data_IF_447554979568
#
_entry.id   IF_447554979568
#
_cell.length_a   1.000
_cell.length_b   1.000
_cell.length_c   1.000
_cell.angle_alpha   90.00
_cell.angle_beta   90.00
_cell.angle_gamma   90.00
#
_symmetry.space_group_name_H-M   'P 1'
#
loop_
_entity.id
_entity.type
_entity.pdbx_description
1 polymer ?
#
# COMPACT_ATOMS: atom_id res chain seq x y z
N UNK A 1 -9.63 5.72 15.43
CA UNK A 1 -8.17 5.14 14.27
C UNK A 1 -7.37 6.18 14.13
N UNK A 2 -7.84 6.97 13.54
CA UNK A 2 -7.17 8.22 12.42
C UNK A 2 -6.49 9.20 14.00
N UNK A 3 -6.92 9.46 14.90
CA UNK A 3 -6.98 10.03 16.15
C UNK A 3 -5.48 9.45 16.65
N UNK A 4 -5.29 8.11 16.85
CA UNK A 4 -4.56 7.69 17.34
C UNK A 4 -3.39 7.47 16.70
N UNK A 5 -3.44 7.50 15.39
CA UNK A 5 -2.42 7.21 14.30
C UNK A 5 -1.55 8.52 14.02
N UNK A 6 -2.65 9.81 13.93
CA UNK A 6 -2.10 10.93 14.42
C UNK A 6 -1.40 11.08 15.13
N UNK A 7 -1.96 10.85 16.62
CA UNK A 7 -0.81 11.28 17.36
C UNK A 7 0.24 10.31 17.48
N UNK A 8 0.22 9.13 17.06
CA UNK A 8 1.80 8.76 16.90
C UNK A 8 2.72 9.32 15.92
N UNK A 9 1.86 9.88 15.37
CA UNK A 9 2.94 10.83 13.88
C UNK A 9 3.45 12.20 14.99
N UNK A 10 2.45 13.05 15.58
CA UNK A 10 2.99 14.46 16.33
C UNK A 10 3.84 14.05 17.57
N UNK A 11 3.99 12.87 17.89
CA UNK A 11 4.78 12.55 19.33
C UNK A 11 6.26 12.03 18.28
N UNK A 12 6.54 11.35 16.99
CA UNK A 12 7.55 11.11 16.55
C UNK A 12 8.23 12.14 15.43
N UNK A 13 7.09 13.60 15.42
CA UNK A 13 7.79 14.76 15.21
C UNK A 13 8.45 15.52 15.93
N UNK A 14 7.59 15.55 17.47
CA UNK A 14 7.99 16.23 18.64
C UNK A 14 9.15 16.24 19.15
N UNK A 15 9.63 14.62 18.78
CA UNK A 15 10.60 13.76 19.39
C UNK A 15 11.88 13.88 18.55
N UNK A 16 11.76 14.22 16.98
CA UNK A 16 12.73 14.66 16.01
C UNK A 16 13.93 15.06 16.59
N UNK A 17 15.05 15.26 16.51
CA UNK A 17 16.11 15.84 16.94
C UNK A 17 16.63 15.72 18.56
N UNK A 18 16.08 15.17 19.18
CA UNK A 18 16.38 15.40 20.73
C UNK A 18 16.95 13.82 20.73
N UNK A 19 17.73 13.62 22.25
CA UNK A 19 18.17 12.56 21.94
C UNK A 19 17.12 12.20 23.20
N UNK A 20 16.71 10.63 23.43
CA UNK A 20 15.70 10.36 24.22
C UNK A 20 16.73 9.12 24.41
N UNK A 21 16.44 8.58 25.71
CA UNK A 21 16.53 7.43 26.60
C UNK A 21 16.34 6.26 25.91
N UNK A 22 15.60 5.64 24.69
CA UNK A 22 14.94 4.82 23.99
C UNK A 22 14.49 5.83 22.61
N UNK A 23 14.69 4.30 21.61
CA UNK A 23 14.45 4.31 20.61
C UNK A 23 12.70 4.10 19.80
N UNK A 24 12.14 5.47 20.00
CA UNK A 24 11.26 5.51 19.25
C UNK A 24 10.77 4.50 17.68
N UNK A 25 9.67 3.11 17.19
CA UNK A 25 9.49 2.44 16.48
C UNK A 25 7.94 2.25 16.21
N UNK A 26 7.49 2.37 15.08
CA UNK A 26 6.08 2.06 14.85
C UNK A 26 6.07 0.30 14.52
N UNK A 27 4.91 0.14 15.09
CA UNK A 27 4.73 -1.32 14.27
C UNK A 27 3.35 -1.23 13.42
N UNK A 28 3.02 -0.39 12.67
CA UNK A 28 2.83 0.12 11.53
C UNK A 28 2.80 -0.25 10.10
N UNK A 29 1.81 -0.50 9.41
CA UNK A 29 2.35 -0.84 7.63
C UNK A 29 3.00 -0.17 7.15
N UNK A 30 3.30 1.11 7.48
CA UNK A 30 4.91 2.00 7.14
C UNK A 30 5.91 1.29 7.42
N UNK A 31 5.95 0.37 8.47
CA UNK A 31 7.41 -0.21 8.97
C UNK A 31 7.37 -1.61 8.17
N UNK A 32 8.61 -1.12 7.17
CA UNK A 32 9.21 -2.26 5.88
C UNK A 32 8.91 -3.90 6.99
N UNK A 33 8.96 -3.93 8.41
CA UNK A 33 9.39 -5.06 8.70
C UNK A 33 8.24 -5.58 9.24
N UNK A 34 6.72 -5.27 9.10
CA UNK A 34 5.52 -5.67 8.96
C UNK A 34 5.26 -5.95 7.25
N UNK A 35 5.75 -5.32 6.46
CA UNK A 35 5.02 -5.65 5.68
C UNK A 35 6.29 -6.90 4.43
N UNK A 36 7.42 -6.88 5.68
CA UNK A 36 8.22 -8.31 4.41
C UNK A 36 7.53 -9.80 4.94
N UNK A 37 7.27 -9.44 6.25
CA UNK A 37 6.61 -10.94 6.56
C UNK A 37 5.17 -11.40 5.91
N UNK A 38 4.51 -10.16 5.86
CA UNK A 38 3.34 -10.52 4.87
C UNK A 38 3.68 -10.94 3.04
N UNK A 39 4.90 -11.28 2.52
CA UNK A 39 4.95 -11.59 1.42
C UNK A 39 4.82 -13.27 1.58
N UNK A 40 5.16 -13.84 2.72
CA UNK A 40 5.29 -14.97 2.59
C UNK A 40 3.36 -15.66 2.31
N UNK A 41 2.70 -14.42 2.87
CA UNK A 41 1.33 -15.03 2.49
C UNK A 41 1.00 -15.67 1.48
N UNK A 42 1.56 -14.69 0.48
CA UNK A 42 1.30 -14.99 -1.41
C UNK A 42 2.05 -16.32 -1.55
N UNK A 43 3.01 -16.98 -0.81
CA UNK A 43 3.76 -18.18 -1.04
C UNK A 43 3.04 -19.14 -0.73
N UNK A 44 2.92 -18.89 0.94
CA UNK A 44 2.13 -19.87 1.48
C UNK A 44 0.78 -20.09 1.14
N UNK A 45 -0.20 -19.43 0.67
CA UNK A 45 -1.33 -19.10 -0.45
C UNK A 45 -1.18 -20.08 -1.71
N UNK A 46 -0.35 -19.76 -1.81
CA UNK A 46 0.26 -20.76 -3.62
C UNK A 46 0.49 -21.92 -3.47
N UNK A 47 1.67 -22.09 -2.38
CA UNK A 47 1.80 -23.73 -1.68
C UNK A 47 0.82 -24.68 -1.48
N UNK A 48 -0.32 -23.80 -0.89
CA UNK A 48 -1.18 -24.52 -0.09
C UNK A 48 -2.32 -25.30 -1.27
N UNK A 49 -2.20 -24.28 -2.20
CA UNK A 49 -2.73 -24.60 -3.71
C UNK A 49 -2.54 -25.73 -4.68
N UNK A 50 -0.91 -26.08 -4.54
CA UNK A 50 -0.29 -26.57 -4.87
C UNK A 50 -0.29 -28.36 -4.23
N UNK A 51 -0.40 -27.93 -3.32
CA UNK A 51 -0.29 -29.24 -2.29
C UNK A 51 -2.00 -29.82 -2.53
N UNK A 52 -2.83 -28.84 -2.58
CA UNK A 52 -4.37 -29.42 -2.76
C UNK A 52 -4.77 -30.27 -4.04
N UNK A 53 -3.81 -30.01 -5.12
CA UNK A 53 -3.60 -30.71 -6.39
C UNK A 53 -4.84 -29.47 -7.19
N UNK A 54 -5.18 -28.11 -6.92
CA UNK A 54 -5.67 -27.05 -7.77
C UNK A 54 -5.16 -26.64 -8.47
N UNK A 55 -3.42 -26.15 -8.68
CA UNK A 55 -2.82 -25.94 -9.26
C UNK A 55 -1.33 -26.81 -9.94
N UNK A 56 -0.81 -26.37 -10.78
CA UNK A 56 0.61 -26.61 -11.19
C UNK A 56 1.38 -26.20 -11.20
N UNK A 57 2.95 -26.06 -10.99
CA UNK A 57 3.94 -25.63 -10.34
C UNK A 57 4.09 -24.70 -11.72
N UNK A 58 4.26 -23.27 -11.67
CA UNK A 58 4.21 -22.15 -12.64
C UNK A 58 2.94 -21.51 -13.40
N UNK A 59 1.76 -22.56 -12.66
CA UNK A 59 0.39 -21.79 -13.06
C UNK A 59 0.57 -20.20 -12.31
N UNK A 60 -0.47 -19.56 -13.21
CA UNK A 60 -0.27 -17.65 -12.30
C UNK A 60 -1.55 -17.68 -11.12
N UNK A 61 -1.48 -17.67 -10.43
CA UNK A 61 -2.42 -16.95 -9.35
C UNK A 61 -2.81 -15.47 -8.96
N UNK A 62 -4.24 -15.49 -9.29
CA UNK A 62 -4.72 -13.97 -9.39
C UNK A 62 -5.15 -13.95 -7.88
N UNK A 63 -4.68 -12.66 -7.03
CA UNK A 63 -5.06 -12.76 -5.80
C UNK A 63 -5.78 -11.47 -5.31
N UNK A 64 -7.11 -11.14 -4.80
CA UNK A 64 -8.07 -10.38 -4.50
C UNK A 64 -7.96 -10.20 -2.72
N UNK A 65 -7.22 -8.48 -3.07
CA UNK A 65 -6.88 -8.37 -1.25
C UNK A 65 -7.38 -6.95 -0.95
N UNK A 66 -7.73 -6.66 0.09
CA UNK A 66 -8.46 -5.92 0.77
C UNK A 66 -7.77 -4.89 1.00
N UNK A 67 -7.91 -3.69 0.34
CA UNK A 67 -7.05 -2.48 0.45
C UNK A 67 -7.22 -1.39 1.34
N UNK A 68 -6.70 -1.03 2.06
CA UNK A 68 -6.55 0.33 2.76
C UNK A 68 -5.28 1.31 2.41
N UNK A 69 -4.24 0.61 3.45
CA UNK A 69 -3.04 1.32 3.67
C UNK A 69 -2.26 0.63 2.25
N UNK A 70 -2.33 -0.05 1.48
CA UNK A 70 -1.66 -0.81 0.61
C UNK A 70 -0.26 -1.49 0.58
N UNK A 71 -0.67 -1.77 1.89
CA UNK A 71 0.65 -2.57 2.41
C UNK A 71 0.50 -4.05 1.92
N UNK A 72 -0.76 -4.92 2.30
CA UNK A 72 -0.49 -6.48 1.98
C UNK A 72 -0.10 -6.66 0.43
N UNK A 73 -1.34 -5.57 -0.63
CA UNK A 73 -1.08 -5.70 -1.80
C UNK A 73 -0.28 -5.40 -2.65
N UNK A 74 0.87 -4.65 -1.61
CA UNK A 74 2.23 -4.34 -2.02
C UNK A 74 3.29 -5.44 -2.16
N UNK A 75 2.75 -6.23 -0.42
CA UNK A 75 3.75 -7.33 -0.34
C UNK A 75 3.62 -8.87 -1.35
N UNK A 76 2.17 -8.91 -2.23
CA UNK A 76 1.78 -9.33 -3.19
C UNK A 76 2.44 -9.17 -4.75
N UNK A 77 2.74 -7.68 -4.65
CA UNK A 77 3.50 -7.29 -6.01
C UNK A 77 4.82 -7.94 -5.78
N UNK A 78 5.50 -7.48 -4.35
CA UNK A 78 7.30 -7.47 -3.92
C UNK A 78 7.06 -9.03 -4.32
N UNK A 79 5.97 -10.20 -3.87
CA UNK A 79 6.43 -11.71 -3.80
C UNK A 79 6.46 -12.21 -6.01
N UNK A 80 5.33 -11.55 -6.66
CA UNK A 80 6.04 -11.30 -8.01
C UNK A 80 7.20 -10.78 -8.22
N UNK A 81 7.51 -9.82 -7.56
CA UNK A 81 9.76 -9.26 -8.34
C UNK A 81 10.09 -10.82 -7.48
N UNK A 82 9.71 -11.13 -6.54
CA UNK A 82 10.47 -12.19 -6.18
C UNK A 82 10.43 -13.91 -7.13
N UNK A 83 9.42 -13.60 -7.73
CA UNK A 83 9.62 -14.86 -8.90
C UNK A 83 8.20 -15.57 -8.75
N UNK A 84 6.71 -15.38 -7.65
CA UNK A 84 6.16 -16.03 -7.44
C UNK A 84 4.99 -15.60 -8.75
N UNK A 85 4.15 -17.15 -9.20
CA UNK A 85 3.69 -17.09 -10.48
C UNK A 85 2.04 -16.26 -9.90
N UNK A 86 2.59 -14.80 -9.68
CA UNK A 86 1.12 -13.66 -9.86
C UNK A 86 0.89 -13.58 -11.02
N UNK A 87 -0.61 -13.74 -11.14
CA UNK A 87 -1.52 -13.26 -12.25
C UNK A 87 -1.90 -11.47 -11.88
N UNK A 88 -3.03 -11.90 -11.72
CA UNK A 88 -3.81 -10.04 -11.14
C UNK A 88 -3.63 -10.28 -9.59
N UNK A 89 -3.55 -8.91 -9.49
CA UNK A 89 -3.63 -8.01 -7.69
C UNK A 89 -4.82 -7.43 -8.07
N UNK A 90 -5.90 -8.26 -7.78
CA UNK A 90 -7.07 -7.03 -7.76
C UNK A 90 -7.53 -6.38 -5.97
N UNK A 91 -7.44 -5.10 -6.30
CA UNK A 91 -7.17 -4.61 -5.07
C UNK A 91 -8.98 -3.98 -4.99
N UNK A 92 -9.14 -4.51 -4.11
CA UNK A 92 -10.58 -4.75 -3.60
C UNK A 92 -10.75 -3.73 -2.89
N UNK A 93 -11.88 -2.52 -2.67
CA UNK A 93 -11.89 -1.11 -1.77
C UNK A 93 -13.16 -1.15 -1.02
N UNK A 94 -13.73 -0.71 -0.04
CA UNK A 94 -14.69 -0.26 0.45
C UNK A 94 -15.36 1.02 -0.37
N UNK A 95 -16.28 1.55 0.18
CA UNK A 95 -16.57 2.79 -0.52
C UNK A 95 -15.81 4.40 -0.66
N UNK A 96 -14.74 4.39 0.21
CA UNK A 96 -13.74 4.83 0.07
C UNK A 96 -12.70 4.23 -0.58
N UNK A 97 -12.87 4.21 -1.55
CA UNK A 97 -12.66 3.69 -2.92
C UNK A 97 -11.26 4.30 -3.88
N UNK A 98 -10.92 5.78 -3.05
CA UNK A 98 -9.72 6.56 -3.80
C UNK A 98 -9.06 5.99 -4.55
N UNK A 99 -8.14 4.72 -4.43
CA UNK A 99 -7.30 3.64 -4.99
C UNK A 99 -8.22 3.11 -5.97
N UNK A 100 -9.39 3.27 -6.02
CA UNK A 100 -10.19 2.27 -7.54
C UNK A 100 -10.23 3.52 -8.55
N UNK A 101 -10.09 4.48 -7.96
CA UNK A 101 -10.63 6.09 -9.10
C UNK A 101 -8.89 6.43 -9.48
N UNK A 102 -7.71 6.01 -8.49
CA UNK A 102 -6.73 6.67 -9.21
C UNK A 102 -5.87 5.09 -10.09
N UNK A 103 -6.04 3.92 -9.72
CA UNK A 103 -5.78 2.90 -10.92
C UNK A 103 -6.45 2.70 -11.98
N UNK A 104 -7.75 3.75 -11.78
CA UNK A 104 -8.15 4.04 -13.42
C UNK A 104 -7.82 5.17 -14.44
N UNK A 105 -7.56 6.23 -13.18
CA UNK A 105 -7.48 7.64 -13.85
C UNK A 105 -6.07 8.00 -13.82
N UNK A 106 -5.29 7.17 -13.30
CA UNK A 106 -3.98 7.72 -12.54
C UNK A 106 -3.96 9.06 -11.36
N UNK A 107 -5.09 9.76 -11.32
CA UNK A 107 -5.27 10.38 -10.51
C UNK A 107 -5.38 10.29 -9.15
N UNK A 108 -4.49 10.80 -8.25
CA UNK A 108 -5.04 10.50 -6.52
C UNK A 108 -5.46 11.46 -6.19
N UNK A 109 -6.78 11.72 -5.81
CA UNK A 109 -7.58 12.60 -4.93
C UNK A 109 -8.67 12.36 -3.60
N UNK A 110 -7.61 12.83 -2.56
CA UNK A 110 -8.23 12.75 -1.03
C UNK A 110 -8.92 13.67 -0.82
N UNK A 111 -9.74 14.78 -1.50
CA UNK A 111 -10.43 15.77 -1.11
C UNK A 111 -12.03 15.24 -1.56
N UNK A 112 -12.32 14.17 -0.47
CA UNK A 112 -13.58 13.81 -0.74
C UNK A 112 -13.86 13.45 1.43
N UNK A 113 -15.19 13.36 1.80
CA UNK A 113 -15.52 13.08 2.82
C UNK A 113 -14.99 11.44 3.31
N UNK A 114 -14.47 11.28 4.66
CA UNK A 114 -14.56 10.08 5.01
C UNK A 114 -15.82 9.24 5.05
N UNK A 115 -16.02 8.35 4.30
CA UNK A 115 -17.15 7.40 4.78
C UNK A 115 -16.59 5.73 5.70
N UNK A 116 -17.52 6.57 6.93
CA UNK A 116 -17.88 5.15 7.84
C UNK A 116 -18.03 3.50 7.72
N UNK A 117 -17.70 2.84 7.50
CA UNK A 117 -17.98 1.70 7.09
C UNK A 117 -18.03 0.74 8.32
N UNK A 118 -18.49 -0.86 7.52
CA UNK A 118 -18.60 -1.79 8.44
C UNK A 118 -17.04 -2.49 8.16
N UNK A 119 -16.02 -1.69 7.73
CA UNK A 119 -14.25 -1.88 7.68
C UNK A 119 -13.85 -0.86 7.74
N UNK A 120 -13.99 -0.60 9.19
CA UNK A 120 -13.41 0.53 9.60
C UNK A 120 -11.54 0.49 9.56
N UNK A 121 -10.95 -0.56 9.54
CA UNK A 121 -9.47 -0.61 9.05
C UNK A 121 -9.25 0.05 7.53
N UNK A 122 -10.31 -0.75 6.86
CA UNK A 122 -10.42 -0.23 5.04
C UNK A 122 -10.81 1.44 4.98
N UNK A 123 -11.54 2.32 5.96
CA UNK A 123 -11.61 3.50 5.91
C UNK A 123 -10.33 4.54 5.83
N UNK A 124 -9.50 4.64 4.61
CA UNK A 124 -8.86 5.58 5.07
C UNK A 124 -9.19 6.18 3.12
N UNK A 125 -8.23 7.47 3.37
CA UNK A 125 -8.42 8.48 2.36
C UNK A 125 -6.80 8.47 1.78
N UNK A 126 -5.82 8.11 2.53
CA UNK A 126 -4.72 8.14 2.30
C UNK A 126 -3.67 6.92 2.58
N UNK A 127 -3.37 6.47 1.25
CA UNK A 127 -2.50 4.79 1.68
C UNK A 127 -1.57 4.96 1.29
N UNK A 128 -0.69 4.99 2.51
CA UNK A 128 0.54 5.13 2.90
C UNK A 128 1.33 4.28 2.57
N UNK A 129 1.43 2.71 1.74
CA UNK A 129 2.26 2.42 0.49
C UNK A 129 1.92 2.46 -0.46
N UNK A 130 1.49 3.60 -1.04
CA UNK A 130 1.19 3.47 -2.30
C UNK A 130 2.48 4.08 -2.93
N UNK A 131 3.31 4.89 -2.18
CA UNK A 131 4.53 5.45 -2.67
C UNK A 131 5.49 4.60 -3.07
N UNK A 132 5.54 3.33 -1.85
CA UNK A 132 6.28 2.79 -2.51
C UNK A 132 5.92 2.08 -3.45
N UNK A 133 4.85 1.60 -3.90
CA UNK A 133 4.85 0.95 -5.54
C UNK A 133 5.28 2.33 -6.33
N UNK A 134 4.85 3.32 -6.25
CA UNK A 134 4.85 4.41 -7.31
C UNK A 134 6.59 3.96 -7.56
N UNK A 135 7.28 4.08 -6.49
CA UNK A 135 8.79 4.41 -6.60
C UNK A 135 9.37 2.96 -7.13
N UNK A 136 9.27 1.84 -6.93
CA UNK A 136 9.54 0.92 -7.33
C UNK A 136 8.86 0.66 -9.18
N UNK A 137 7.89 1.03 -9.76
CA UNK A 137 7.68 1.27 -10.89
C UNK A 137 8.40 2.30 -11.73
N UNK A 138 8.51 3.37 -10.87
CA UNK A 138 9.15 4.63 -12.04
C UNK A 138 10.81 4.76 -11.79
N UNK A 139 11.38 4.28 -10.88
CA UNK A 139 12.64 3.98 -9.96
C UNK A 139 13.45 5.57 -9.39
N UNK A 140 12.26 6.43 -9.55
CA UNK A 140 12.67 8.15 -9.68
C UNK A 140 12.20 8.42 -8.12
N UNK A 141 12.88 8.99 -7.50
CA UNK A 141 12.66 9.50 -5.94
C UNK A 141 11.93 10.91 -6.38
N UNK A 142 12.63 11.55 -7.08
CA UNK A 142 12.33 12.84 -7.34
C UNK A 142 10.67 13.09 -7.49
N UNK A 143 10.52 12.51 -8.63
CA UNK A 143 9.21 12.39 -8.99
C UNK A 143 7.67 11.98 -7.64
N UNK A 144 8.50 11.08 -6.67
CA UNK A 144 7.97 10.14 -5.67
C UNK A 144 7.57 11.36 -4.96
N UNK A 145 8.45 12.14 -4.89
CA UNK A 145 8.72 13.29 -3.87
C UNK A 145 7.49 14.44 -3.97
N UNK A 146 7.98 14.44 -5.01
CA UNK A 146 6.59 15.50 -5.87
C UNK A 146 5.19 15.09 -5.55
N UNK A 147 4.81 14.46 -5.67
CA UNK A 147 3.83 13.16 -5.98
C UNK A 147 3.36 13.85 -4.78
N UNK A 148 4.58 13.08 -3.38
CA UNK A 148 3.89 13.53 -1.93
C UNK A 148 3.71 14.65 -1.77
N UNK A 149 4.40 15.72 -2.47
CA UNK A 149 4.17 17.30 -1.79
C UNK A 149 3.25 17.77 -2.57
N UNK A 150 2.73 17.44 -3.76
CA UNK A 150 1.32 17.52 -4.44
C UNK A 150 0.21 17.41 -3.47
N UNK A 151 0.28 16.21 -3.36
CA UNK A 151 -0.47 15.77 -2.27
C UNK A 151 -1.29 16.13 -0.79
N UNK A 152 0.45 16.47 -0.21
CA UNK A 152 0.36 17.31 0.94
C UNK A 152 -0.50 18.99 0.55
N UNK A 153 -0.18 19.54 -0.27
CA UNK A 153 -0.62 21.03 -0.56
C UNK A 153 -1.80 20.78 -0.73
N UNK A 154 -2.07 20.14 -2.21
CA UNK A 154 -3.11 20.60 -3.03
C UNK A 154 -4.35 19.34 -2.83
N UNK A 155 -3.85 18.17 -2.04
CA UNK A 155 -4.94 17.13 -1.70
C UNK A 155 -4.91 15.85 -3.11
N UNK A 156 -3.97 16.62 -3.80
CA UNK A 156 -4.39 15.38 -5.19
C UNK A 156 -3.24 15.11 -6.04
N UNK A 157 -3.04 14.57 -6.70
CA UNK A 157 -1.18 14.01 -7.92
C UNK A 157 -2.50 13.75 -9.08
N UNK A 158 -1.51 13.72 -10.17
CA UNK A 158 -1.73 12.98 -11.22
C UNK A 158 -0.42 12.10 -11.58
N UNK A 159 -0.78 10.84 -11.88
CA UNK A 159 0.96 10.33 -12.01
C UNK A 159 1.19 10.40 -14.08
N UNK A 160 2.33 10.25 -14.32
CA UNK A 160 2.73 10.57 -15.61
C UNK A 160 1.91 9.02 -16.27
N UNK A 161 1.32 9.30 -17.65
CA UNK A 161 1.07 8.46 -18.39
C UNK A 161 1.44 6.74 -18.86
N UNK A 162 3.13 6.98 -18.58
CA UNK A 162 3.89 5.84 -18.85
C UNK A 162 4.06 4.98 -17.62
N UNK A 163 3.41 5.63 -16.59
CA UNK A 163 3.58 5.15 -14.99
C UNK A 163 2.12 4.32 -14.68
N UNK A 164 1.11 4.99 -15.04
CA UNK A 164 -0.29 4.34 -14.89
C UNK A 164 -0.25 3.00 -15.47
N UNK A 165 0.38 3.06 -16.95
CA UNK A 165 0.20 1.97 -17.89
C UNK A 165 1.03 0.58 -17.21
N UNK A 166 2.04 0.58 -16.28
CA UNK A 166 2.64 -0.27 -15.69
C UNK A 166 1.79 -1.21 -14.66
#
# INVERSE_FOLDING_TARGET
FDDAQTGVKNIFAACQGKELPFALSSANSINIGRQAPQIMYYFRAYRDLLDAGKIRLGDAVSFSVPTGNFGDILAGYLAKMLGLPVGKLICASNANNVLTDFIRTGTYDRRRPLLKTTSPSMDILVSSNLERLLYLLSGDTGLVANLMKQLNTEGSYTVPADLLAK
#
